data_IF_481264625206
#
_entry.id   IF_481264625206
#
_cell.length_a   1.000
_cell.length_b   1.000
_cell.length_c   1.000
_cell.angle_alpha   90.00
_cell.angle_beta   90.00
_cell.angle_gamma   90.00
#
_symmetry.space_group_name_H-M   'P 1'
#
loop_
_entity.id
_entity.type
_entity.pdbx_description
1 polymer ?
#
# COMPACT_ATOMS: atom_id res chain seq x y z
N UNK A 1 8.01 1.05 -19.06
CA UNK A 1 8.41 1.37 -17.87
C UNK A 1 9.24 0.20 -16.99
N UNK A 2 9.79 1.12 -16.30
CA UNK A 2 11.13 0.93 -15.55
C UNK A 2 9.92 -0.67 -14.55
N UNK A 3 10.83 -1.31 -14.24
CA UNK A 3 10.71 -2.26 -12.52
C UNK A 3 10.70 -1.50 -11.18
N UNK A 4 9.93 -1.21 -10.50
CA UNK A 4 9.59 -0.72 -9.63
C UNK A 4 10.13 -1.64 -8.81
N UNK A 5 11.26 -1.47 -7.35
CA UNK A 5 11.48 -1.98 -6.23
C UNK A 5 11.00 -0.94 -5.03
N UNK A 6 10.41 -1.17 -4.37
CA UNK A 6 10.08 -0.85 -2.77
C UNK A 6 10.90 -1.36 -1.83
N UNK A 7 11.89 -0.14 -1.38
CA UNK A 7 12.51 -0.71 -0.36
C UNK A 7 12.00 -0.46 0.85
N UNK A 8 11.15 -0.86 1.49
CA UNK A 8 10.21 -0.66 2.70
C UNK A 8 10.99 -0.16 3.93
N UNK A 9 11.26 0.57 4.49
CA UNK A 9 12.44 0.82 5.69
C UNK A 9 11.23 0.63 6.64
N UNK A 10 11.24 -0.35 7.96
CA UNK A 10 10.32 -0.52 8.99
C UNK A 10 10.02 0.88 9.48
N UNK A 11 8.97 0.82 10.07
CA UNK A 11 8.29 2.39 11.50
C UNK A 11 8.55 3.72 9.85
N UNK A 12 8.70 3.69 8.68
CA UNK A 12 8.74 4.55 7.53
C UNK A 12 7.55 4.66 6.79
N UNK A 13 6.61 4.57 7.39
CA UNK A 13 5.28 4.47 6.50
C UNK A 13 4.99 3.58 5.18
N UNK A 14 5.91 2.57 5.30
CA UNK A 14 5.73 1.76 4.10
C UNK A 14 5.16 0.69 3.90
N UNK A 15 4.11 0.49 5.33
CA UNK A 15 2.79 -0.33 5.40
C UNK A 15 1.42 0.57 4.17
N UNK A 16 1.21 1.67 4.71
CA UNK A 16 0.06 2.34 4.09
C UNK A 16 0.48 2.35 2.61
N UNK A 17 2.00 2.63 2.56
CA UNK A 17 2.43 3.21 1.36
C UNK A 17 2.18 1.56 0.22
N UNK A 18 2.74 0.71 0.93
CA UNK A 18 2.58 -0.74 0.51
C UNK A 18 1.63 -0.95 -0.35
N UNK A 19 0.33 -0.87 0.53
CA UNK A 19 -0.86 -1.24 0.52
C UNK A 19 -2.21 -0.15 -0.45
N UNK A 20 -0.92 1.29 -0.85
CA UNK A 20 -1.57 1.64 -1.79
C UNK A 20 -0.76 1.45 -3.02
N UNK A 21 0.39 1.39 -3.29
CA UNK A 21 1.14 1.06 -4.29
C UNK A 21 0.40 -0.45 -4.81
N UNK A 22 0.14 -1.41 -4.69
CA UNK A 22 -0.74 -2.56 -4.83
C UNK A 22 -1.69 -2.72 -5.66
N UNK A 23 -2.43 -1.53 -5.74
CA UNK A 23 -3.54 -0.95 -6.37
C UNK A 23 -3.48 -0.66 -7.82
N UNK A 24 -1.91 -0.46 -8.14
CA UNK A 24 -1.68 0.34 -9.49
C UNK A 24 -0.84 -0.80 -10.09
N UNK A 25 -1.00 -2.28 -9.97
CA UNK A 25 0.22 -3.14 -10.82
C UNK A 25 -0.99 -4.45 -10.60
N UNK A 26 -1.02 -5.02 -11.79
CA UNK A 26 -1.42 -6.33 -11.53
C UNK A 26 -0.75 -7.44 -10.52
N UNK A 27 -1.79 -8.34 -10.01
CA UNK A 27 -1.35 -9.21 -9.07
C UNK A 27 -0.29 -10.35 -9.33
N UNK A 28 -0.41 -10.69 -10.59
CA UNK A 28 0.39 -11.73 -10.82
C UNK A 28 2.03 -10.77 -11.38
N UNK A 29 2.39 -9.54 -11.62
CA UNK A 29 3.31 -8.99 -12.24
C UNK A 29 4.34 -8.38 -10.38
N UNK A 30 3.42 -8.41 -9.40
CA UNK A 30 4.05 -8.05 -8.40
C UNK A 30 4.85 -9.36 -7.35
N UNK A 31 5.54 -9.10 -6.62
CA UNK A 31 6.73 -9.73 -5.58
C UNK A 31 6.56 -9.52 -4.28
N UNK A 32 6.39 -10.34 -3.63
CA UNK A 32 6.64 -10.16 -2.03
C UNK A 32 7.05 -10.89 -1.23
N UNK A 33 8.41 -10.00 -1.30
CA UNK A 33 9.54 -10.60 -0.78
C UNK A 33 9.72 -11.13 1.13
N UNK A 34 8.42 -10.69 1.78
CA UNK A 34 8.05 -11.57 3.03
C UNK A 34 6.98 -12.46 3.43
N UNK A 35 7.11 -12.56 1.58
CA UNK A 35 6.28 -14.36 1.39
C UNK A 35 7.87 -15.42 1.20
N UNK A 36 8.49 -15.29 1.64
CA UNK A 36 9.94 -15.72 1.56
C UNK A 36 10.88 -15.42 3.01
N UNK A 37 9.98 -15.00 3.86
CA UNK A 37 10.64 -14.66 5.18
C UNK A 37 11.59 -15.29 5.86
N UNK A 38 11.61 -16.84 5.77
CA UNK A 38 12.34 -18.12 6.42
C UNK A 38 14.07 -17.49 5.47
N UNK A 39 13.91 -17.86 4.50
CA UNK A 39 14.42 -17.92 3.09
C UNK A 39 15.37 -16.77 3.29
N UNK A 40 14.42 -15.47 3.36
CA UNK A 40 15.20 -13.97 3.09
C UNK A 40 16.23 -13.43 3.94
N UNK A 41 15.87 -14.60 5.50
CA UNK A 41 16.72 -14.25 6.64
C UNK A 41 18.15 -15.32 6.27
N UNK A 42 18.04 -16.33 5.65
CA UNK A 42 19.20 -16.99 5.28
C UNK A 42 20.19 -15.98 4.39
N UNK A 43 19.59 -15.63 3.08
CA UNK A 43 19.92 -14.84 2.56
C UNK A 43 19.84 -15.70 0.95
N UNK A 44 18.90 -16.82 1.22
CA UNK A 44 19.24 -18.27 -0.27
C UNK A 44 18.30 -17.87 -0.93
N UNK A 45 17.27 -17.07 -1.15
CA UNK A 45 16.46 -16.28 -1.71
C UNK A 45 16.50 -16.82 -3.08
N UNK A 46 16.55 -17.80 -3.83
CA UNK A 46 16.36 -18.16 -5.43
C UNK A 46 14.83 -17.96 -5.46
N UNK A 47 14.69 -16.49 -6.50
CA UNK A 47 13.36 -16.37 -7.13
C UNK A 47 13.09 -16.86 -8.04
N UNK A 48 12.23 -17.64 -8.60
CA UNK A 48 11.73 -18.15 -9.66
C UNK A 48 11.83 -17.19 -11.03
N UNK A 49 12.81 -17.25 -12.12
CA UNK A 49 13.23 -16.55 -12.90
C UNK A 49 11.95 -15.85 -13.80
N UNK A 50 11.18 -16.50 -14.11
CA UNK A 50 10.35 -16.44 -15.14
C UNK A 50 9.47 -15.00 -14.17
N UNK A 51 9.07 -15.78 -12.81
CA UNK A 51 8.07 -14.64 -11.92
C UNK A 51 8.75 -12.99 -11.88
N UNK A 52 10.44 -13.35 -11.82
CA UNK A 52 10.82 -11.96 -11.86
C UNK A 52 11.16 -11.64 -13.27
N UNK A 53 11.02 -11.99 -14.22
CA UNK A 53 10.99 -11.71 -15.59
C UNK A 53 9.36 -11.17 -15.56
N UNK A 54 8.89 -11.06 -15.42
CA UNK A 54 7.56 -10.45 -15.15
C UNK A 54 7.16 -9.73 -13.98
N UNK A 55 8.04 -9.37 -13.68
CA UNK A 55 7.58 -8.50 -12.34
C UNK A 55 7.87 -7.25 -13.04
N UNK A 56 7.00 -5.95 -12.03
CA UNK A 56 6.85 -5.06 -12.39
C UNK A 56 6.58 -4.50 -10.98
N UNK A 57 6.56 -4.80 -10.09
CA UNK A 57 6.39 -4.05 -8.43
C UNK A 57 7.19 -5.09 -7.57
N UNK A 58 7.79 -4.83 -6.58
CA UNK A 58 8.80 -5.72 -5.99
C UNK A 58 8.78 -4.78 -4.65
N UNK A 59 8.09 -5.45 -3.74
CA UNK A 59 8.41 -5.28 -2.17
C UNK A 59 9.44 -5.42 -1.63
N UNK A 60 10.24 -4.80 -1.08
CA UNK A 60 11.53 -5.42 -0.08
C UNK A 60 11.60 -4.89 1.26
N UNK A 61 11.19 -5.87 2.25
CA UNK A 61 10.87 -5.34 3.64
C UNK A 61 12.06 -5.03 4.20
N UNK A 62 13.27 -6.17 3.28
CA UNK A 62 14.36 -5.57 4.51
C UNK A 62 15.84 -5.42 4.39
N UNK A 63 15.75 -4.82 2.95
CA UNK A 63 16.82 -4.52 1.94
C UNK A 63 17.42 -5.78 1.50
N UNK A 64 16.81 -7.06 1.23
CA UNK A 64 17.00 -8.28 0.70
C UNK A 64 18.70 -8.14 0.03
N UNK A 65 18.28 -7.08 -0.98
CA UNK A 65 19.54 -7.31 -2.46
C UNK A 65 19.59 -5.33 -2.46
N UNK A 66 20.75 -5.58 -3.42
CA UNK A 66 21.46 -4.53 -3.74
C UNK A 66 20.38 -4.84 -6.07
N UNK A 67 19.30 -4.37 -5.58
CA UNK A 67 18.72 -4.45 -6.92
C UNK A 67 19.19 -4.08 -8.46
N UNK A 68 19.65 -3.32 -8.53
CA UNK A 68 20.69 -2.60 -9.49
C UNK A 68 21.49 -4.06 -10.26
N UNK A 69 21.85 -4.77 -9.22
CA UNK A 69 22.75 -5.90 -9.88
C UNK A 69 21.92 -7.07 -9.98
N UNK A 70 20.87 -7.31 -9.80
CA UNK A 70 20.15 -8.11 -10.33
C UNK A 70 19.06 -7.99 -11.24
N UNK A 71 18.67 -7.19 -11.79
CA UNK A 71 17.66 -7.02 -12.65
C UNK A 71 17.53 -5.88 -13.30
N UNK A 72 18.19 -5.69 -14.66
CA UNK A 72 18.22 -4.80 -16.04
C UNK A 72 16.75 -4.12 -15.24
N UNK A 73 17.13 -1.91 -15.73
CA UNK A 73 16.24 -1.88 -16.24
C UNK A 73 14.86 -1.47 -14.65
N UNK A 74 15.90 -1.10 -13.39
CA UNK A 74 15.11 -1.36 -12.15
C UNK A 74 14.85 0.42 -12.18
N UNK A 75 13.95 0.69 -11.00
CA UNK A 75 13.75 2.05 -10.56
C UNK A 75 13.42 1.71 -8.83
N UNK A 76 14.83 1.86 -7.91
CA UNK A 76 14.22 1.53 -6.41
C UNK A 76 14.12 3.15 -5.85
N UNK A 77 12.55 2.82 -5.08
CA UNK A 77 12.49 3.57 -4.09
C UNK A 77 12.64 3.38 -2.81
N UNK A 78 12.66 4.42 -1.93
CA UNK A 78 12.59 4.15 -0.43
C UNK A 78 11.59 5.12 0.09
N UNK A 79 11.09 5.69 1.38
CA UNK A 79 10.85 6.46 2.01
C UNK A 79 11.27 6.27 3.80
N UNK A 80 12.02 7.55 4.05
CA UNK A 80 12.71 7.36 5.23
C UNK A 80 11.87 8.12 6.51
N UNK A 81 12.67 8.34 7.36
CA UNK A 81 11.59 9.13 8.89
C UNK A 81 13.00 9.56 9.16
N UNK A 82 13.14 10.56 10.19
CA UNK A 82 13.66 10.66 11.40
C UNK A 82 14.27 9.60 12.43
N UNK A 83 15.57 9.09 12.42
CA UNK A 83 15.99 7.98 13.25
C UNK A 83 15.21 7.96 14.88
N UNK A 84 15.01 9.00 15.25
CA UNK A 84 14.90 8.87 16.40
C UNK A 84 13.10 8.64 16.68
N UNK A 85 12.02 9.55 15.48
CA UNK A 85 10.98 9.20 15.07
C UNK A 85 10.80 7.78 15.17
N UNK A 86 11.62 6.80 14.19
CA UNK A 86 11.81 5.95 13.76
C UNK A 86 11.62 4.99 14.74
N UNK A 87 12.46 5.00 15.65
CA UNK A 87 12.63 4.07 16.72
C UNK A 87 11.92 3.85 17.90
N UNK A 88 11.24 5.27 18.17
CA UNK A 88 10.21 5.58 19.23
C UNK A 88 9.15 4.67 18.63
N UNK A 89 8.24 4.80 17.06
CA UNK A 89 7.50 4.37 16.55
C UNK A 89 7.57 2.87 16.50
N UNK A 90 8.58 2.49 16.63
CA UNK A 90 9.15 0.88 16.98
C UNK A 90 8.70 0.35 18.41
N UNK A 91 9.80 1.35 19.12
CA UNK A 91 8.64 0.77 20.57
C UNK A 91 7.65 0.79 21.02
N UNK A 92 7.40 2.23 20.50
CA UNK A 92 5.13 1.89 20.67
C UNK A 92 4.70 0.85 19.63
N UNK A 93 5.24 0.29 18.50
CA UNK A 93 4.64 -0.54 18.11
C UNK A 93 4.68 -1.87 19.47
N UNK A 94 6.12 -2.08 19.76
CA UNK A 94 6.35 -3.56 20.46
C UNK A 94 5.57 -3.28 21.69
N UNK A 95 5.43 -2.30 22.65
CA UNK A 95 4.70 -1.76 23.33
C UNK A 95 3.11 -2.44 23.05
N UNK A 96 2.74 -2.71 22.04
CA UNK A 96 1.75 -3.26 22.19
C UNK A 96 1.04 -3.93 21.13
N UNK A 97 2.46 -5.25 21.35
CA UNK A 97 2.08 -6.13 20.83
C UNK A 97 0.98 -7.27 21.33
N UNK A 98 0.49 -8.27 20.64
CA UNK A 98 -0.33 -9.39 21.28
C UNK A 98 0.60 -10.01 21.91
N UNK A 99 -0.16 -11.46 22.54
CA UNK A 99 0.37 -12.90 23.13
C UNK A 99 0.97 -14.05 21.54
N UNK A 100 -0.41 -13.88 20.69
CA UNK A 100 0.15 -13.97 19.39
C UNK A 100 1.22 -13.38 18.57
N UNK A 101 1.33 -12.17 18.93
CA UNK A 101 2.49 -11.50 17.81
C UNK A 101 3.96 -11.98 18.59
N UNK A 102 3.61 -11.94 20.00
CA UNK A 102 4.77 -12.35 20.63
C UNK A 102 5.67 -13.96 20.71
N UNK A 103 4.75 -14.60 20.02
CA UNK A 103 4.08 -16.04 20.41
C UNK A 103 5.79 -16.69 19.17
N UNK A 104 5.89 -15.79 17.94
CA UNK A 104 6.40 -16.02 16.77
C UNK A 104 8.06 -15.12 17.08
N UNK A 105 8.23 -14.36 18.07
CA UNK A 105 9.26 -13.41 17.74
C UNK A 105 10.37 -14.16 18.76
N UNK A 106 11.46 -14.39 18.49
CA UNK A 106 12.34 -15.11 19.75
C UNK A 106 12.49 -14.06 20.69
N UNK A 107 12.15 -14.07 21.93
CA UNK A 107 12.51 -13.37 23.12
C UNK A 107 11.66 -12.37 23.17
N UNK A 108 10.39 -12.56 22.01
CA UNK A 108 9.05 -11.84 22.16
C UNK A 108 8.32 -11.06 23.49
N UNK A 109 8.24 -12.01 24.20
CA UNK A 109 8.10 -11.55 25.35
C UNK A 109 8.70 -10.71 26.27
N UNK A 110 9.90 -11.00 26.63
CA UNK A 110 10.74 -10.12 26.91
C UNK A 110 11.15 -8.75 26.14
N UNK A 111 11.07 -9.16 25.13
CA UNK A 111 11.26 -7.46 24.31
C UNK A 111 9.90 -6.66 24.62
N UNK A 112 8.61 -7.17 24.81
CA UNK A 112 7.42 -6.52 25.03
C UNK A 112 7.49 -6.19 26.15
N UNK A 113 7.89 -6.93 27.13
CA UNK A 113 8.03 -6.79 28.61
C UNK A 113 8.96 -5.42 28.70
N UNK A 114 9.82 -5.68 28.45
CA UNK A 114 10.43 -3.84 28.36
C UNK A 114 9.82 -3.28 27.88
N UNK A 115 9.59 -3.46 26.70
CA UNK A 115 8.58 -1.67 25.83
C UNK A 115 7.58 -0.90 27.50
N UNK A 116 6.97 -2.45 27.78
CA UNK A 116 5.83 -2.00 28.61
C UNK A 116 6.49 -1.37 30.27
N UNK A 117 7.06 -1.63 30.69
CA UNK A 117 7.26 -1.98 31.83
C UNK A 117 8.84 -0.69 32.04
N UNK A 118 9.59 -0.81 31.52
CA UNK A 118 11.38 -0.29 31.67
C UNK A 118 11.72 0.03 30.00
N UNK A 119 10.82 1.27 29.79
CA UNK A 119 11.89 2.14 28.50
C UNK A 119 13.27 2.14 28.53
N UNK A 120 14.16 2.48 29.19
CA UNK A 120 15.53 2.31 29.35
C UNK A 120 15.95 1.28 29.08
N UNK A 121 15.87 0.08 29.87
CA UNK A 121 15.95 -1.39 29.19
C UNK A 121 15.47 -1.65 27.81
N UNK A 122 14.48 -1.18 27.60
CA UNK A 122 14.12 -1.59 26.24
C UNK A 122 15.05 -1.00 25.16
N UNK A 123 15.41 0.34 25.20
CA UNK A 123 16.36 0.57 23.91
C UNK A 123 17.94 0.04 24.46
N UNK A 124 18.63 -0.62 25.43
CA UNK A 124 19.68 -0.85 26.56
C UNK A 124 19.95 -2.45 25.84
N UNK A 125 18.95 -3.28 26.07
CA UNK A 125 18.98 -4.52 26.45
C UNK A 125 19.14 -5.55 25.14
N UNK A 126 20.36 -6.44 24.81
CA UNK A 126 20.98 -6.68 23.40
C UNK A 126 19.82 -7.31 22.64
N UNK A 127 18.50 -8.03 23.22
CA UNK A 127 17.82 -8.57 22.14
C UNK A 127 16.78 -7.41 21.60
N UNK A 128 16.74 -6.46 22.53
CA UNK A 128 15.57 -5.41 22.26
C UNK A 128 16.93 -3.98 21.35
N UNK A 129 18.23 -4.42 20.88
CA UNK A 129 19.08 -3.46 20.34
C UNK A 129 19.14 -4.22 18.76
N UNK A 130 18.77 -5.59 18.53
CA UNK A 130 18.62 -5.98 17.36
C UNK A 130 17.75 -5.75 16.44
N UNK A 131 16.66 -5.19 17.09
CA UNK A 131 15.56 -4.62 16.28
C UNK A 131 15.78 -2.85 15.87
N UNK A 132 16.62 -2.65 16.46
CA UNK A 132 16.25 -1.27 16.57
C UNK A 132 17.80 -0.42 15.60
N UNK A 133 18.96 -1.23 16.69
CA UNK A 133 20.13 -0.37 15.95
C UNK A 133 20.31 -0.41 14.78
N UNK A 134 20.65 0.97 14.09
CA UNK A 134 20.98 1.46 13.15
C UNK A 134 20.10 0.77 12.16
N UNK A 135 18.78 0.94 11.72
CA UNK A 135 17.50 0.07 11.04
C UNK A 135 17.83 0.79 9.58
N UNK A 136 17.45 1.88 9.69
CA UNK A 136 17.59 2.43 8.39
C UNK A 136 19.10 1.96 7.67
N UNK A 137 19.85 2.14 8.66
CA UNK A 137 21.41 2.14 7.70
C UNK A 137 21.81 0.10 7.47
N UNK A 138 21.16 -0.60 8.03
CA UNK A 138 20.95 -1.54 8.13
C UNK A 138 20.28 -2.09 6.59
N UNK A 139 19.00 -1.58 6.35
CA UNK A 139 18.37 -2.23 5.48
C UNK A 139 18.73 -1.74 4.01
N UNK A 140 19.16 -0.23 4.24
CA UNK A 140 19.85 0.41 3.05
C UNK A 140 21.28 -0.20 3.18
N UNK A 141 21.91 -1.03 3.27
CA UNK A 141 22.96 -1.60 3.17
C UNK A 141 22.99 -3.05 2.26
N UNK A 142 21.60 -3.53 2.32
CA UNK A 142 21.04 -4.78 1.88
C UNK A 142 21.89 -6.01 2.24
N UNK A 143 22.57 -5.99 3.56
CA UNK A 143 23.16 -7.20 4.01
C UNK A 143 23.05 -7.84 5.00
N UNK A 144 21.35 -8.44 5.29
CA UNK A 144 21.00 -8.99 6.27
C UNK A 144 21.98 -9.77 7.12
N UNK A 145 22.35 -10.60 5.87
CA UNK A 145 23.24 -12.18 6.28
C UNK A 145 24.63 -11.32 7.23
N UNK A 146 25.42 -10.54 7.03
CA UNK A 146 26.29 -9.67 7.46
C UNK A 146 25.85 -9.30 8.93
N UNK A 147 25.11 -8.40 8.36
CA UNK A 147 24.02 -7.86 10.13
C UNK A 147 24.26 -8.78 11.04
N UNK A 148 23.49 -9.87 10.79
CA UNK A 148 22.62 -10.89 11.57
C UNK A 148 24.74 -11.86 12.30
N UNK A 149 25.62 -11.98 11.50
CA UNK A 149 26.29 -12.29 11.91
C UNK A 149 27.10 -11.63 12.34
N UNK A 150 27.38 -10.21 12.71
CA UNK A 150 27.79 -9.51 12.99
C UNK A 150 27.05 -9.39 14.37
N UNK A 151 25.72 -9.52 14.94
CA UNK A 151 25.08 -9.42 16.23
C UNK A 151 25.31 -11.04 16.59
N UNK A 152 25.17 -11.76 16.17
CA UNK A 152 25.88 -13.43 16.12
C UNK A 152 26.96 -13.46 17.24
N UNK A 153 28.13 -12.51 16.61
CA UNK A 153 29.49 -12.78 16.92
C UNK A 153 29.36 -11.36 17.89
N UNK A 154 28.48 -10.69 18.96
CA UNK A 154 28.17 -9.62 19.72
C UNK A 154 29.05 -8.78 19.10
N UNK A 155 29.49 -8.36 18.17
CA UNK A 155 30.25 -7.34 16.97
C UNK A 155 29.75 -6.41 16.16
N UNK A 156 28.39 -5.97 16.28
CA UNK A 156 27.76 -5.04 15.88
C UNK A 156 28.44 -3.44 15.78
N UNK A 157 29.27 -3.35 16.92
CA UNK A 157 30.15 -2.03 16.95
C UNK A 157 31.24 -2.18 16.48
N UNK A 158 32.08 -3.30 16.01
CA UNK A 158 33.02 -3.59 15.10
C UNK A 158 33.84 -2.29 14.12
N UNK A 159 34.78 -1.30 14.18
CA UNK A 159 34.86 -0.29 13.31
C UNK A 159 34.31 -0.79 11.91
N UNK A 160 35.37 -1.82 11.90
CA UNK A 160 35.11 -2.35 10.44
C UNK A 160 33.68 -2.68 9.95
N UNK A 161 32.62 -3.55 10.46
CA UNK A 161 31.65 -3.81 10.28
C UNK A 161 30.32 -2.58 10.29
N UNK A 162 30.99 -1.86 11.01
CA UNK A 162 30.41 -0.39 10.74
C UNK A 162 30.35 0.39 9.52
N UNK A 163 32.29 0.22 8.97
CA UNK A 163 31.84 0.94 8.15
C UNK A 163 31.57 0.41 6.63
N UNK A 164 31.82 -0.86 6.65
CA UNK A 164 31.13 -1.75 6.17
C UNK A 164 29.53 -1.46 5.63
N UNK A 165 28.86 -0.95 6.62
CA UNK A 165 27.23 -1.30 6.45
C UNK A 165 26.94 0.28 6.08
N UNK A 166 28.06 1.23 6.73
CA UNK A 166 27.82 2.95 6.16
C UNK A 166 27.85 2.89 4.54
N UNK A 167 28.95 2.70 4.38
CA UNK A 167 29.06 2.44 2.95
C UNK A 167 28.18 1.73 1.70
N UNK A 168 28.32 0.74 2.12
CA UNK A 168 26.76 0.02 1.34
C UNK A 168 25.41 1.02 1.69
N UNK A 169 24.94 1.19 2.56
CA UNK A 169 23.74 1.96 2.63
C UNK A 169 23.81 3.42 1.76
N UNK A 170 25.05 3.81 1.71
CA UNK A 170 25.65 5.27 1.04
C UNK A 170 24.99 5.06 -0.53
N UNK A 171 25.89 3.90 -0.85
CA UNK A 171 25.92 3.49 -2.18
C UNK A 171 24.85 3.52 -2.60
N UNK A 172 23.55 2.31 -1.67
CA UNK A 172 21.82 1.97 -2.09
C UNK A 172 21.44 3.47 -2.23
N UNK A 173 21.79 4.15 -1.32
CA UNK A 173 20.96 5.60 -1.29
C UNK A 173 21.14 6.77 -2.24
N UNK A 174 22.13 6.26 -3.11
CA UNK A 174 22.83 7.60 -3.99
C UNK A 174 22.10 6.41 -5.32
N UNK A 175 21.93 5.50 -5.26
CA UNK A 175 21.40 4.53 -6.54
C UNK A 175 19.46 4.64 -6.63
N UNK A 176 19.51 5.27 -5.50
CA UNK A 176 17.41 5.37 -5.63
C UNK A 176 17.14 6.09 -6.34
N UNK A 177 15.72 5.70 -7.33
CA UNK A 177 15.43 6.35 -8.34
C UNK A 177 14.51 7.40 -7.66
N UNK A 178 13.88 7.29 -6.43
CA UNK A 178 13.29 8.06 -5.63
C UNK A 178 13.49 8.08 -4.14
N UNK A 179 13.32 8.90 -3.47
CA UNK A 179 13.48 8.45 -2.51
C UNK A 179 12.37 10.02 -1.31
N UNK A 180 11.49 9.46 -0.30
CA UNK A 180 10.29 10.08 0.11
C UNK A 180 10.80 10.45 1.50
N UNK A 181 9.67 11.50 2.56
CA UNK A 181 9.84 11.15 3.55
C UNK A 181 8.87 11.23 4.38
N UNK A 182 8.47 10.66 5.69
CA UNK A 182 7.62 10.48 6.41
C UNK A 182 7.31 11.86 7.38
N UNK A 183 8.15 12.97 7.18
CA UNK A 183 7.37 14.58 8.25
C UNK A 183 7.32 14.89 6.40
N UNK A 184 7.75 14.56 5.67
CA UNK A 184 6.89 15.43 4.28
C UNK A 184 6.05 14.33 3.65
N UNK A 185 5.24 14.05 3.88
CA UNK A 185 4.62 13.36 3.27
C UNK A 185 3.80 12.87 2.03
N UNK A 186 2.64 14.53 2.24
CA UNK A 186 2.16 15.02 1.32
C UNK A 186 2.32 15.20 -0.18
N UNK A 187 3.75 16.14 0.02
CA UNK A 187 4.50 16.34 -0.86
C UNK A 187 5.22 14.69 -1.36
N UNK A 188 5.81 14.28 -0.98
CA UNK A 188 6.43 13.53 -0.95
C UNK A 188 5.90 12.50 -2.20
N UNK A 189 4.45 12.07 -1.78
CA UNK A 189 3.80 11.08 -2.40
C UNK A 189 2.80 11.44 -3.65
N UNK A 190 3.01 12.94 -3.67
CA UNK A 190 2.43 13.97 -5.25
C UNK A 190 3.96 13.95 -5.65
N UNK A 191 4.91 13.84 -5.37
CA UNK A 191 5.95 13.84 -6.19
C UNK A 191 5.91 12.04 -6.80
N UNK A 192 5.94 11.16 -5.80
CA UNK A 192 5.66 9.98 -6.29
C UNK A 192 4.71 9.30 -7.47
N UNK A 193 3.70 10.04 -7.45
CA UNK A 193 2.20 10.02 -7.99
C UNK A 193 2.36 10.61 -9.36
N UNK A 194 3.56 12.04 -9.15
CA UNK A 194 3.61 12.51 -10.47
C UNK A 194 4.36 11.70 -11.44
N UNK A 195 5.95 11.12 -10.90
CA UNK A 195 6.84 10.00 -11.37
C UNK A 195 6.49 8.66 -11.64
N UNK A 196 5.34 8.22 -11.16
CA UNK A 196 4.69 6.81 -11.77
C UNK A 196 3.23 7.13 -12.62
N UNK A 197 3.34 8.48 -12.61
CA UNK A 197 1.72 8.68 -13.35
C UNK A 197 0.40 8.09 -12.69
N UNK A 198 0.52 7.90 -11.22
CA UNK A 198 -0.49 7.02 -10.56
C UNK A 198 -1.89 8.23 -10.20
N UNK A 199 -2.67 7.99 -10.10
CA UNK A 199 -3.79 8.98 -9.21
C UNK A 199 -3.65 9.78 -8.23
N UNK A 200 -4.38 10.98 -8.23
CA UNK A 200 -3.94 11.51 -7.15
C UNK A 200 -4.85 11.56 -5.81
N UNK A 201 -4.66 10.48 -5.22
CA UNK A 201 -5.20 10.16 -3.94
C UNK A 201 -3.77 9.37 -2.86
N UNK A 202 -4.98 9.25 -1.78
CA UNK A 202 -4.24 9.52 0.08
C UNK A 202 -4.28 8.11 0.17
N UNK A 203 -2.79 7.57 0.71
CA UNK A 203 -2.39 6.16 1.10
C UNK A 203 -3.31 6.09 2.14
N UNK A 204 -4.42 4.96 2.84
CA UNK A 204 -4.66 5.07 3.85
C UNK A 204 -4.45 4.49 5.24
N UNK A 205 -4.89 5.18 6.34
CA UNK A 205 -4.38 5.11 7.41
C UNK A 205 -4.59 3.77 8.35
N UNK A 206 -3.75 2.32 8.24
CA UNK A 206 -4.23 1.32 8.53
C UNK A 206 -4.28 1.16 10.15
N UNK A 207 -3.47 2.05 10.77
CA UNK A 207 -3.59 2.27 12.20
C UNK A 207 -4.31 2.89 13.05
N UNK A 208 -5.58 3.19 12.64
CA UNK A 208 -6.81 3.56 13.16
C UNK A 208 -6.89 3.74 14.94
N UNK A 209 -6.84 2.14 15.38
CA UNK A 209 -7.05 1.93 16.52
C UNK A 209 -5.76 2.57 17.21
N UNK A 210 -4.63 2.58 17.08
CA UNK A 210 -3.28 2.88 17.44
C UNK A 210 -3.67 4.26 17.83
N UNK A 211 -4.21 5.24 17.05
CA UNK A 211 -4.24 6.55 17.27
C UNK A 211 -5.49 6.98 18.36
N UNK A 212 -6.08 5.98 18.86
CA UNK A 212 -6.87 6.33 19.69
C UNK A 212 -6.73 6.20 21.00
N UNK A 213 -5.80 5.49 21.13
CA UNK A 213 -4.64 4.82 22.60
C UNK A 213 -3.73 5.91 22.54
N UNK A 214 -3.29 6.60 23.77
CA UNK A 214 -2.20 7.94 24.44
C UNK A 214 -1.12 6.68 24.74
N UNK A 215 -0.32 6.92 23.16
CA UNK A 215 1.40 6.94 23.22
C UNK A 215 1.61 7.12 24.49
N UNK A 216 2.71 7.34 25.58
CA UNK A 216 3.14 7.29 26.90
C UNK A 216 4.24 8.11 26.69
N UNK A 217 4.84 9.34 26.84
CA UNK A 217 6.24 9.95 27.03
C UNK A 217 7.36 8.80 27.37
N UNK A 218 8.02 9.09 26.38
CA UNK A 218 9.74 8.63 26.98
C UNK A 218 10.22 9.27 27.96
N UNK A 219 11.15 8.73 28.87
CA UNK A 219 12.11 9.50 30.15
C UNK A 219 13.36 9.82 29.33
N UNK A 220 13.69 11.43 29.59
CA UNK A 220 14.93 11.82 28.94
C UNK A 220 16.09 10.64 28.80
N UNK A 221 15.79 9.97 29.88
CA UNK A 221 17.14 8.79 30.22
C UNK A 221 16.96 7.92 28.41
N UNK A 222 15.64 7.36 28.41
CA UNK A 222 15.08 6.44 27.63
C UNK A 222 15.39 7.15 26.24
N UNK A 223 15.25 8.17 26.05
CA UNK A 223 15.77 9.18 24.49
C UNK A 223 17.02 9.09 24.41
N UNK A 224 18.07 9.41 25.68
CA UNK A 224 19.20 9.42 25.99
C UNK A 224 19.86 7.76 25.06
N UNK A 225 18.84 6.86 25.49
CA UNK A 225 19.33 5.34 25.45
C UNK A 225 19.12 5.33 23.95
N UNK A 226 17.48 5.43 23.46
CA UNK A 226 17.12 5.19 22.25
C UNK A 226 18.86 5.95 20.92
N UNK A 227 18.94 7.58 20.98
CA UNK A 227 19.82 8.23 20.32
C UNK A 227 20.98 7.26 19.96
N UNK A 228 21.79 6.47 21.44
CA UNK A 228 23.06 5.50 21.28
C UNK A 228 22.94 4.55 20.00
N UNK A 229 21.44 4.33 19.53
CA UNK A 229 21.12 3.36 18.60
C UNK A 229 21.40 3.59 16.93
N UNK A 230 21.26 4.91 17.11
CA UNK A 230 20.78 5.27 15.72
C UNK A 230 21.93 6.39 14.92
N UNK A 231 23.32 6.15 15.44
CA UNK A 231 24.23 7.03 14.94
C UNK A 231 24.60 7.21 13.62
N UNK A 232 24.79 5.81 13.06
CA UNK A 232 24.73 5.37 11.36
C UNK A 232 23.48 6.22 10.91
N UNK A 233 22.24 6.04 11.59
CA UNK A 233 21.26 5.84 11.16
C UNK A 233 20.82 8.12 10.42
N UNK A 234 21.47 8.67 11.83
CA UNK A 234 21.88 10.14 11.63
C UNK A 234 22.68 10.15 10.60
N UNK A 235 23.75 10.13 10.12
CA UNK A 235 24.81 10.01 8.95
C UNK A 235 23.90 9.94 7.83
N UNK A 236 23.05 8.61 7.83
CA UNK A 236 22.42 7.84 6.45
C UNK A 236 20.85 9.18 5.96
N UNK A 237 20.50 9.43 7.39
CA UNK A 237 19.39 10.12 7.19
C UNK A 237 19.82 11.94 6.47
N UNK A 238 21.10 12.42 6.89
CA UNK A 238 20.93 13.44 6.41
C UNK A 238 21.94 13.39 5.14
N UNK A 239 22.99 12.43 4.55
CA UNK A 239 22.82 12.10 2.86
C UNK A 239 21.38 12.08 2.72
N UNK A 240 20.56 11.38 2.88
CA UNK A 240 19.21 11.29 2.41
C UNK A 240 18.46 12.63 2.12
N UNK A 241 18.43 13.44 2.88
CA UNK A 241 17.97 14.79 3.02
C UNK A 241 18.22 15.79 1.74
N UNK A 242 19.90 15.92 1.69
CA UNK A 242 20.09 16.71 0.29
C UNK A 242 20.09 15.85 -0.74
N UNK A 243 19.54 14.26 -0.81
CA UNK A 243 19.59 13.88 -2.34
C UNK A 243 17.91 14.07 -2.32
N UNK A 244 17.48 14.21 -1.46
CA UNK A 244 15.61 14.51 -1.17
C UNK A 244 15.63 15.83 -1.87
N UNK A 245 16.08 17.01 -1.36
CA UNK A 245 16.09 18.37 -1.41
C UNK A 245 16.76 18.68 -3.48
N UNK A 246 17.68 18.04 -3.67
CA UNK A 246 18.02 17.79 -5.37
C UNK A 246 16.93 17.61 -6.05
N UNK A 247 16.33 15.77 -5.57
CA UNK A 247 15.05 15.45 -6.45
C UNK A 247 13.93 16.76 -6.30
N UNK A 248 13.71 17.14 -5.46
CA UNK A 248 12.46 17.77 -5.21
C UNK A 248 12.94 19.15 -6.14
N UNK A 249 13.71 19.73 -5.96
CA UNK A 249 14.53 20.82 -6.81
C UNK A 249 14.16 20.33 -8.09
N UNK A 250 14.95 19.23 -8.69
CA UNK A 250 14.07 19.04 -10.18
C UNK A 250 12.60 19.02 -10.43
N UNK A 251 12.09 18.18 -9.39
CA UNK A 251 10.90 18.20 -9.83
C UNK A 251 9.69 19.67 -10.30
N UNK A 252 10.71 20.06 -8.98
CA UNK A 252 10.52 21.41 -9.24
C UNK A 252 10.28 22.48 -10.69
N UNK A 253 11.36 22.17 -10.76
CA UNK A 253 12.24 22.62 -11.96
C UNK A 253 11.55 22.67 -13.23
N UNK A 254 11.14 21.27 -13.21
CA UNK A 254 10.54 20.17 -14.30
C UNK A 254 8.97 20.89 -14.78
N UNK A 255 8.14 20.54 -13.33
CA UNK A 255 6.66 20.32 -13.26
C UNK A 255 6.27 21.75 -12.60
N UNK A 256 6.80 22.78 -12.06
CA UNK A 256 6.70 23.51 -11.10
C UNK A 256 6.06 23.39 -9.66
N UNK A 257 5.52 24.04 -8.73
CA UNK A 257 5.18 23.86 -7.50
C UNK A 257 4.78 23.27 -6.90
N UNK A 258 3.60 22.94 -8.06
CA UNK A 258 2.48 22.49 -6.95
C UNK A 258 2.47 20.68 -7.95
N UNK A 259 2.71 19.86 -7.14
CA UNK A 259 2.94 18.21 -7.75
C UNK A 259 1.53 17.98 -8.00
N UNK A 260 0.46 17.92 -7.31
CA UNK A 260 -0.48 17.55 -6.81
C UNK A 260 -1.29 17.67 -8.42
N UNK A 261 -1.78 18.90 -8.72
CA UNK A 261 -2.39 19.38 -10.34
C UNK A 261 -1.13 18.45 -11.47
N UNK A 262 0.12 18.83 -11.11
CA UNK A 262 0.85 18.30 -12.18
C UNK A 262 0.90 16.67 -11.97
N UNK A 263 0.54 16.16 -11.23
CA UNK A 263 0.54 14.19 -11.15
C UNK A 263 -1.19 13.79 -11.66
N UNK A 264 -2.16 14.72 -11.19
CA UNK A 264 -2.89 14.47 -11.96
C UNK A 264 -3.57 14.73 -13.60
N UNK A 265 -2.56 15.41 -14.08
CA UNK A 265 -2.74 15.84 -15.82
C UNK A 265 -1.98 14.56 -15.92
N UNK A 266 -0.54 14.52 -15.60
CA UNK A 266 0.06 13.27 -16.09
C UNK A 266 -0.79 11.78 -15.80
N UNK A 267 -1.41 11.41 -14.83
CA UNK A 267 -1.96 10.71 -14.87
C UNK A 267 -2.84 10.35 -15.69
N UNK A 268 -3.92 11.42 -15.97
CA UNK A 268 -5.23 11.85 -17.32
C UNK A 268 -4.37 11.23 -18.54
N UNK A 269 -2.89 11.60 -18.73
CA UNK A 269 -2.44 11.25 -20.11
C UNK A 269 -1.77 10.44 -19.96
N UNK A 270 -1.53 9.27 -18.71
CA UNK A 270 -1.02 8.16 -19.25
C UNK A 270 -2.46 6.83 -19.44
N UNK A 271 -3.71 7.49 -19.13
CA UNK A 271 -4.94 6.90 -19.31
C UNK A 271 -5.44 6.35 -20.91
N UNK A 272 -4.05 6.75 -21.90
CA UNK A 272 -4.51 6.97 -23.53
C UNK A 272 -4.98 5.78 -23.95
N UNK A 273 -5.76 4.78 -23.72
CA UNK A 273 -6.28 3.50 -24.89
C UNK A 273 -7.63 3.86 -24.24
N UNK A 274 -8.50 3.84 -25.19
CA UNK A 274 -9.90 3.27 -25.29
C UNK A 274 -10.35 2.06 -25.72
N UNK A 275 -10.76 1.60 -24.60
CA UNK A 275 -11.00 0.14 -24.72
C UNK A 275 -12.59 0.15 -25.56
N UNK A 276 -12.90 -1.05 -26.30
CA UNK A 276 -14.27 -1.37 -26.35
C UNK A 276 -15.26 -1.68 -25.48
N UNK A 277 -14.88 -2.70 -24.83
CA UNK A 277 -15.04 -3.61 -23.38
C UNK A 277 -13.90 -3.77 -22.62
N UNK A 278 -14.42 -3.23 -21.52
CA UNK A 278 -13.48 -3.43 -20.09
C UNK A 278 -13.87 -4.72 -18.85
N UNK A 279 -13.12 -5.36 -18.33
CA UNK A 279 -13.79 -5.84 -17.57
C UNK A 279 -12.40 -5.62 -16.67
N UNK A 280 -12.82 -5.06 -15.48
CA UNK A 280 -12.01 -4.63 -13.68
C UNK A 280 -12.46 -6.06 -13.18
N UNK A 281 -11.54 -7.12 -13.00
CA UNK A 281 -11.84 -8.38 -11.55
C UNK A 281 -10.90 -7.87 -10.89
N UNK A 282 -10.60 -6.71 -10.57
CA UNK A 282 -9.74 -6.07 -9.37
C UNK A 282 -8.64 -7.10 -8.77
N UNK A 283 -8.45 -8.14 -9.41
CA UNK A 283 -7.21 -8.34 -9.91
C UNK A 283 -6.07 -7.38 -10.68
N UNK A 284 -6.65 -6.55 -11.44
CA UNK A 284 -6.04 -5.61 -12.19
C UNK A 284 -5.70 -4.66 -11.34
N UNK A 285 -4.97 -3.78 -12.07
CA UNK A 285 -4.48 -1.96 -11.47
C UNK A 285 -5.93 -1.58 -11.42
N UNK A 286 -6.10 -0.66 -10.85
CA UNK A 286 -7.23 -0.14 -10.06
C UNK A 286 -6.80 1.53 -10.38
N UNK A 287 -6.98 2.37 -11.43
CA UNK A 287 -7.29 3.63 -11.96
C UNK A 287 -8.14 4.05 -10.92
N UNK A 288 -8.38 4.58 -9.77
CA UNK A 288 -9.31 5.75 -9.07
C UNK A 288 -8.75 6.13 -7.46
N UNK A 289 -9.50 6.16 -6.70
CA UNK A 289 -9.18 6.53 -5.63
C UNK A 289 -10.62 6.24 -4.46
N UNK A 290 -10.46 6.16 -3.05
CA UNK A 290 -11.34 5.41 -2.67
C UNK A 290 -11.92 3.49 -2.19
N UNK A 291 -10.27 3.06 -2.68
CA UNK A 291 -10.20 1.68 -2.02
C UNK A 291 -9.51 1.21 -1.33
N UNK A 292 -9.32 0.45 -1.00
CA UNK A 292 -8.62 -0.82 0.10
C UNK A 292 -7.76 -1.58 -0.91
N UNK A 293 -6.37 -2.09 -0.40
CA UNK A 293 -6.11 -2.80 -1.14
C UNK A 293 -6.63 -4.47 -1.72
N UNK A 294 -6.32 -4.83 -2.42
CA UNK A 294 -7.09 -6.86 -3.11
C UNK A 294 -6.70 -7.44 -2.10
N UNK A 295 -8.36 -7.97 -2.02
CA UNK A 295 -8.66 -9.24 -0.79
C UNK A 295 -8.29 -10.51 -2.28
N UNK A 296 -7.90 -11.42 -1.76
CA UNK A 296 -8.41 -12.54 -2.43
C UNK A 296 -9.25 -14.00 -1.96
N UNK A 297 -10.10 -14.32 -2.40
CA UNK A 297 -11.33 -14.93 -1.63
C UNK A 297 -11.16 -16.19 -2.79
N UNK A 298 -10.91 -17.72 -2.44
CA UNK A 298 -10.72 -18.75 -3.14
C UNK A 298 -9.59 -18.49 -4.46
N UNK A 299 -10.56 -18.26 -5.38
CA UNK A 299 -9.89 -17.79 -6.74
C UNK A 299 -10.28 -16.26 -7.40
N UNK A 300 -11.13 -15.76 -6.48
CA UNK A 300 -11.49 -14.14 -7.64
C UNK A 300 -10.89 -12.89 -5.80
N UNK A 301 -10.30 -12.01 -6.80
CA UNK A 301 -10.45 -11.13 -6.13
C UNK A 301 -11.12 -10.36 -5.87
N UNK A 302 -11.12 -9.39 -5.01
CA UNK A 302 -12.22 -8.62 -4.44
C UNK A 302 -11.32 -7.07 -3.39
N UNK A 303 -12.46 -6.02 -3.94
CA UNK A 303 -11.70 -4.89 -2.77
C UNK A 303 -12.86 -4.08 -2.54
N UNK A 304 -12.21 -3.69 -1.16
CA UNK A 304 -13.38 -2.98 -0.22
C UNK A 304 -13.23 -1.52 -1.05
N UNK A 305 -14.39 -0.49 -0.91
CA UNK A 305 -14.55 0.57 -0.96
C UNK A 305 -13.78 1.53 0.31
N UNK A 306 -13.42 2.44 0.71
CA UNK A 306 -13.02 3.17 1.65
C UNK A 306 -12.00 3.73 2.03
N UNK A 307 -11.41 4.52 2.91
CA UNK A 307 -12.43 4.53 4.64
C UNK A 307 -13.84 5.48 4.29
N UNK A 308 -13.58 6.36 3.02
CA UNK A 308 -15.05 7.33 2.36
C UNK A 308 -16.07 6.10 1.99
N UNK A 309 -17.32 6.70 2.14
CA UNK A 309 -18.15 6.33 1.35
C UNK A 309 -18.50 6.23 -0.23
N UNK A 310 -17.44 6.58 -0.70
CA UNK A 310 -17.24 7.45 -2.42
C UNK A 310 -16.32 6.29 -2.80
N UNK A 311 -16.08 5.79 -3.62
CA UNK A 311 -14.53 5.14 -4.82
C UNK A 311 -15.16 5.73 -5.70
N UNK A 312 -13.56 6.08 -6.53
CA UNK A 312 -14.08 6.20 -8.30
C UNK A 312 -13.01 5.02 -8.59
N UNK A 313 -13.70 5.17 -10.14
CA UNK A 313 -12.94 4.53 -11.35
C UNK A 313 -12.57 5.33 -12.36
N UNK A 314 -11.52 4.98 -12.63
CA UNK A 314 -11.38 5.76 -14.75
C UNK A 314 -10.74 4.75 -15.33
N UNK A 315 -11.80 4.74 -16.35
CA UNK A 315 -11.06 3.42 -17.09
C UNK A 315 -11.65 4.41 -19.10
N UNK A 316 -10.23 4.52 -19.04
CA UNK A 316 -10.15 4.06 -20.52
C UNK A 316 -11.37 3.99 -21.72
N UNK A 317 -12.02 4.51 -22.33
CA UNK A 317 -13.47 3.89 -22.89
C UNK A 317 -14.14 4.78 -24.10
N UNK A 318 -14.45 4.09 -25.25
CA UNK A 318 -14.82 4.64 -26.13
C UNK A 318 -16.54 5.22 -26.46
N UNK A 319 -17.23 6.16 -26.18
CA UNK A 319 -17.90 6.92 -25.77
C UNK A 319 -19.10 7.30 -26.88
N UNK A 320 -18.87 6.42 -28.08
CA UNK A 320 -19.73 6.62 -29.21
C UNK A 320 -21.07 6.25 -29.38
N UNK A 321 -21.70 5.11 -28.35
CA UNK A 321 -22.99 4.42 -28.54
C UNK A 321 -23.34 4.39 -26.57
N UNK A 322 -24.57 3.90 -26.38
CA UNK A 322 -24.86 3.26 -25.35
C UNK A 322 -24.51 2.79 -24.89
N UNK A 323 -23.84 2.83 -23.60
CA UNK A 323 -22.98 1.95 -22.84
C UNK A 323 -23.60 1.13 -21.44
N UNK A 324 -23.76 -0.25 -21.38
CA UNK A 324 -24.02 -0.42 -19.95
C UNK A 324 -22.93 -0.89 -19.06
N UNK A 325 -22.70 -0.10 -17.90
CA UNK A 325 -22.34 -0.55 -16.98
C UNK A 325 -22.88 -1.95 -15.63
N UNK A 326 -21.82 -2.51 -15.45
CA UNK A 326 -22.52 -3.79 -14.38
C UNK A 326 -21.21 -3.64 -13.36
N UNK A 327 -21.63 -3.91 -12.29
CA UNK A 327 -20.60 -4.31 -11.17
C UNK A 327 -21.20 -5.49 -10.10
N UNK A 328 -20.30 -6.22 -9.46
CA UNK A 328 -20.67 -7.61 -8.63
C UNK A 328 -20.53 -7.05 -7.11
N UNK A 329 -21.47 -7.01 -6.26
CA UNK A 329 -20.70 -6.65 -5.35
C UNK A 329 -21.18 -8.40 -4.29
N UNK A 330 -19.90 -8.01 -3.52
CA UNK A 330 -20.44 -9.85 -3.07
C UNK A 330 -20.38 -9.83 -1.28
N UNK A 331 -19.72 -8.65 -0.93
CA UNK A 331 -20.73 -8.36 0.42
C UNK A 331 -20.52 -7.22 0.89
N UNK A 332 -21.25 -6.73 2.38
CA UNK A 332 -21.83 -5.83 2.94
C UNK A 332 -21.65 -5.83 4.07
N UNK A 333 -22.14 -4.61 5.30
CA UNK A 333 -22.03 -4.62 6.13
C UNK A 333 -23.16 -3.91 6.50
N UNK A 334 -23.56 -3.38 6.28
CA UNK A 334 -25.28 -3.29 6.47
C UNK A 334 -26.05 -2.88 5.08
N UNK A 335 -27.28 -3.27 5.25
CA UNK A 335 -28.32 -2.78 4.29
C UNK A 335 -28.37 -1.40 3.32
N UNK A 336 -28.32 -0.64 4.45
CA UNK A 336 -27.95 0.88 3.86
C UNK A 336 -27.09 1.22 3.15
N UNK A 337 -26.04 0.40 2.83
CA UNK A 337 -24.55 0.52 2.15
C UNK A 337 -25.42 0.31 0.30
N UNK A 338 -26.29 -0.96 0.19
CA UNK A 338 -26.88 -0.76 -1.11
C UNK A 338 -27.66 -0.42 -1.08
N UNK A 339 -29.15 -0.48 -0.04
CA UNK A 339 -29.82 0.10 -0.19
C UNK A 339 -29.97 1.94 -0.45
N UNK A 340 -29.29 2.51 -0.47
CA UNK A 340 -28.91 3.97 -1.02
C UNK A 340 -27.17 4.25 -1.92
N UNK A 341 -27.09 2.51 -2.59
CA UNK A 341 -26.09 2.81 -3.63
C UNK A 341 -26.46 4.01 -4.81
N UNK A 342 -25.84 4.31 -5.03
CA UNK A 342 -25.83 5.64 -6.30
C UNK A 342 -24.75 5.23 -7.18
N UNK A 343 -24.81 5.17 -8.50
CA UNK A 343 -23.68 5.69 -9.04
C UNK A 343 -24.10 6.53 -10.11
N UNK A 344 -22.40 7.67 -10.62
CA UNK A 344 -22.47 8.49 -11.07
C UNK A 344 -21.21 8.38 -12.69
N UNK A 345 -21.94 8.46 -13.77
CA UNK A 345 -20.88 8.29 -14.82
C UNK A 345 -20.40 10.04 -15.50
N UNK A 346 -19.23 10.25 -15.38
CA UNK A 346 -19.10 11.29 -15.46
C UNK A 346 -19.56 12.34 -14.69
N UNK A 347 -20.60 13.01 -14.59
CA UNK A 347 -21.50 13.92 -13.90
C UNK A 347 -23.09 13.48 -14.02
N UNK A 348 -23.78 12.64 -14.86
CA UNK A 348 -24.28 11.59 -15.39
C UNK A 348 -25.27 10.77 -13.56
N UNK A 349 -26.33 11.21 -13.21
CA UNK A 349 -26.71 10.08 -12.37
C UNK A 349 -27.11 8.93 -12.46
N UNK A 350 -27.03 7.60 -12.91
CA UNK A 350 -27.22 6.29 -13.39
C UNK A 350 -28.10 5.90 -12.46
N UNK A 351 -29.59 5.45 -12.93
CA UNK A 351 -30.50 4.80 -12.75
C UNK A 351 -30.41 3.04 -12.41
N UNK A 352 -29.80 3.05 -11.27
CA UNK A 352 -29.22 1.61 -10.85
C UNK A 352 -30.37 0.44 -11.25
N UNK A 353 -30.64 -0.77 -11.77
CA UNK A 353 -31.15 -2.04 -11.59
C UNK A 353 -30.90 -2.61 -10.96
N UNK A 354 -31.23 -3.65 -10.27
CA UNK A 354 -30.49 -4.29 -9.14
C UNK A 354 -31.18 -5.71 -8.89
N UNK A 355 -30.18 -6.94 -9.18
CA UNK A 355 -30.89 -8.26 -8.95
C UNK A 355 -29.79 -9.20 -8.75
N UNK A 356 -30.02 -10.47 -8.02
CA UNK A 356 -29.39 -11.61 -7.44
C UNK A 356 -29.00 -12.39 -8.62
N UNK A 357 -27.30 -12.81 -8.92
CA UNK A 357 -26.70 -13.65 -9.93
C UNK A 357 -26.70 -14.70 -8.73
N UNK A 358 -26.74 -15.09 -7.75
CA UNK A 358 -26.65 -16.35 -6.58
C UNK A 358 -26.89 -15.80 -5.23
N UNK A 359 -26.87 -16.73 -4.35
CA UNK A 359 -27.21 -16.02 -2.79
C UNK A 359 -25.85 -15.26 -2.48
N UNK A 360 -24.93 -14.88 -2.77
CA UNK A 360 -24.12 -14.36 -2.15
C UNK A 360 -23.19 -12.87 -3.10
N UNK A 361 -23.68 -12.97 -3.99
CA UNK A 361 -24.00 -12.16 -5.20
C UNK A 361 -24.53 -11.37 -5.60
N UNK A 362 -24.62 -9.99 -5.76
CA UNK A 362 -25.31 -8.90 -5.91
C UNK A 362 -25.33 -8.21 -7.16
N UNK A 363 -25.74 -8.00 -8.40
CA UNK A 363 -25.33 -6.96 -9.39
C UNK A 363 -26.31 -6.05 -9.51
N UNK A 364 -25.25 -5.05 -9.89
CA UNK A 364 -26.06 -3.64 -10.16
C UNK A 364 -25.66 -3.54 -12.13
N UNK A 365 -26.52 -3.16 -12.46
CA UNK A 365 -26.62 -2.60 -13.85
C UNK A 365 -27.43 -1.20 -13.98
N UNK A 366 -26.41 -0.39 -14.91
CA UNK A 366 -26.83 1.04 -15.69
C UNK A 366 -26.92 0.94 -17.22
N UNK A 367 -28.26 1.80 -17.88
CA UNK A 367 -27.57 1.78 -19.33
C UNK A 367 -27.20 3.46 -19.29
N UNK A 368 -26.73 3.84 -19.57
CA UNK A 368 -25.74 5.40 -19.74
C UNK A 368 -26.05 6.10 -21.40
N UNK A 369 -27.28 6.44 -21.85
CA UNK A 369 -27.05 6.70 -22.94
C UNK A 369 -26.14 7.86 -22.90
N UNK A 370 -25.66 7.78 -24.44
CA UNK A 370 -24.12 8.52 -25.39
C UNK A 370 -24.28 9.78 -25.52
N UNK A 371 -25.40 10.46 -25.63
CA UNK A 371 -25.86 11.70 -25.47
C UNK A 371 -24.93 12.22 -23.48
N UNK A 372 -25.38 11.46 -22.63
CA UNK A 372 -24.84 12.39 -21.42
C UNK A 372 -23.65 11.94 -21.17
N UNK A 373 -22.63 11.00 -22.16
CA UNK A 373 -21.51 10.82 -21.73
C UNK A 373 -20.65 12.03 -21.93
N UNK A 374 -19.75 12.38 -21.26
CA UNK A 374 -18.69 13.65 -21.21
C UNK A 374 -17.82 13.04 -22.48
N UNK A 375 -17.83 13.90 -23.78
CA UNK A 375 -17.34 13.71 -25.21
C UNK A 375 -16.34 14.05 -24.97
N UNK A 376 -15.91 15.13 -23.93
CA UNK A 376 -14.60 15.78 -24.40
C UNK A 376 -13.20 15.08 -23.32
N UNK A 377 -13.81 14.04 -23.08
CA UNK A 377 -12.54 12.94 -22.67
C UNK A 377 -12.95 11.56 -23.37
N UNK A 378 -12.12 11.00 -23.38
CA UNK A 378 -12.09 9.58 -23.55
C UNK A 378 -12.06 8.80 -22.47
N UNK A 379 -11.68 9.48 -21.17
CA UNK A 379 -12.07 8.59 -20.09
C UNK A 379 -13.20 8.31 -19.27
N UNK A 380 -14.21 7.64 -18.90
CA UNK A 380 -15.09 7.28 -18.32
C UNK A 380 -14.71 7.41 -16.58
N UNK A 381 -15.53 8.27 -16.16
CA UNK A 381 -14.88 8.45 -14.32
C UNK A 381 -16.28 7.62 -13.95
N UNK A 382 -16.43 6.73 -13.42
CA UNK A 382 -17.76 6.08 -12.37
C UNK A 382 -16.98 6.24 -11.12
N UNK A 383 -18.38 7.25 -10.50
CA UNK A 383 -18.04 7.57 -9.39
C UNK A 383 -19.41 6.71 -8.16
N UNK A 384 -19.10 5.38 -7.36
CA UNK A 384 -19.93 4.75 -6.70
C UNK A 384 -19.76 5.33 -5.26
N UNK A 385 -21.06 5.81 -5.01
CA UNK A 385 -21.15 6.63 -3.48
C UNK A 385 -22.52 5.32 -2.52
N UNK A 386 -21.88 4.70 -1.80
CA UNK A 386 -22.69 4.14 -0.73
C UNK A 386 -23.41 5.19 0.81
N UNK A 387 -24.29 4.39 1.41
CA UNK A 387 -24.67 5.42 2.31
C UNK A 387 -23.83 5.41 3.40
N UNK A 388 -22.74 4.36 3.61
CA UNK A 388 -21.91 4.52 4.69
C UNK A 388 -20.72 3.46 4.68
N UNK A 389 -19.74 3.87 5.47
CA UNK A 389 -18.66 2.99 5.77
C UNK A 389 -18.35 2.50 6.99
N UNK A 390 -18.20 1.30 7.17
CA UNK A 390 -18.27 0.77 8.93
C UNK A 390 -17.06 0.06 9.31
N UNK A 391 -16.46 0.28 10.18
CA UNK A 391 -15.76 -0.68 10.90
C UNK A 391 -16.06 -1.35 11.50
N UNK A 392 -15.13 -2.68 10.96
CA UNK A 392 -15.96 -4.48 11.60
C UNK A 392 -15.05 -4.23 12.80
N UNK A 393 -16.12 -4.34 14.36
CA UNK A 393 -15.59 -4.78 15.80
C UNK A 393 -15.07 -5.77 16.12
N UNK A 394 -15.42 -6.84 15.41
CA UNK A 394 -15.15 -8.32 15.98
C UNK A 394 -13.67 -8.84 14.90
N UNK A 395 -12.62 -8.17 14.49
CA UNK A 395 -11.57 -8.45 13.98
C UNK A 395 -10.46 -7.36 13.97
N UNK A 396 -9.06 -7.76 14.35
CA UNK A 396 -8.08 -6.35 13.99
C UNK A 396 -7.85 -5.59 13.16
N UNK A 397 -9.29 -5.57 12.20
CA UNK A 397 -9.42 -4.98 11.05
C UNK A 397 -9.94 -3.44 11.65
N UNK A 398 -9.07 -2.32 11.56
CA UNK A 398 -9.62 -0.65 11.71
C UNK A 398 -9.94 -0.08 10.47
N UNK A 399 -10.25 -1.05 9.14
CA UNK A 399 -10.74 -0.24 8.09
C UNK A 399 -11.99 0.55 8.17
N UNK A 400 -12.34 1.40 7.55
CA UNK A 400 -13.61 1.54 7.67
C UNK A 400 -14.34 1.18 5.70
N UNK A 401 -14.69 0.40 6.07
CA UNK A 401 -15.29 -0.59 4.89
C UNK A 401 -16.99 -0.29 4.00
N UNK A 402 -17.14 0.24 2.90
CA UNK A 402 -18.48 0.00 2.42
C UNK A 402 -18.56 -1.12 1.56
N UNK A 403 -18.51 -1.26 0.24
CA UNK A 403 -18.97 -2.19 -0.58
C UNK A 403 -17.71 -2.77 -0.80
N UNK A 404 -17.94 -4.24 -0.69
CA UNK A 404 -17.07 -5.41 -1.46
C UNK A 404 -17.69 -5.78 -2.79
N UNK A 405 -16.38 -5.14 -4.06
CA UNK A 405 -16.98 -5.02 -5.27
C UNK A 405 -15.48 -6.47 -5.91
N UNK A 406 -15.71 -7.26 -6.76
CA UNK A 406 -15.30 -8.19 -7.50
C UNK A 406 -15.08 -7.98 -8.73
N UNK A 407 -16.11 -7.35 -8.99
CA UNK A 407 -16.11 -7.11 -10.63
C UNK A 407 -17.23 -5.86 -11.26
N UNK A 408 -16.03 -4.85 -12.43
CA UNK A 408 -16.67 -3.97 -12.95
C UNK A 408 -16.81 -4.61 -14.51
N UNK A 409 -17.98 -4.49 -14.84
CA UNK A 409 -18.09 -4.12 -16.76
C UNK A 409 -18.53 -3.16 -17.01
N UNK A 410 -17.98 -2.58 -18.10
CA UNK A 410 -18.13 -1.51 -19.13
C UNK A 410 -18.14 -1.85 -20.82
N UNK A 411 -19.01 -1.51 -20.93
CA UNK A 411 -19.19 -2.07 -22.33
C UNK A 411 -20.71 -1.19 -22.97
N UNK A 412 -20.17 -1.57 -24.81
CA UNK A 412 -21.57 -1.31 -25.39
C UNK A 412 -22.65 -1.96 -24.96
N UNK A 413 -23.77 -1.11 -24.37
CA UNK A 413 -25.10 -1.67 -24.64
C UNK A 413 -25.67 -2.89 -25.16
N UNK A 414 -25.53 -2.91 -25.93
CA UNK A 414 -25.89 -3.81 -27.54
C UNK A 414 -25.04 -5.15 -27.65
N UNK A 415 -23.72 -4.99 -27.14
CA UNK A 415 -22.95 -6.55 -26.71
C UNK A 415 -23.14 -6.71 -25.82
N UNK A 416 -23.67 -6.22 -24.55
CA UNK A 416 -24.24 -6.98 -23.73
C UNK A 416 -25.18 -8.45 -23.98
N UNK A 417 -25.07 -9.44 -23.40
CA UNK A 417 -25.87 -10.56 -23.65
C UNK A 417 -26.67 -10.31 -22.09
N UNK A 418 -27.88 -9.72 -22.30
CA UNK A 418 -28.75 -9.65 -21.54
C UNK A 418 -29.27 -10.98 -20.80
N UNK A 419 -27.77 -11.66 -20.08
CA UNK A 419 -28.52 -12.56 -19.34
C UNK A 419 -29.75 -12.46 -18.76
N UNK A 420 -30.92 -13.45 -19.06
CA UNK A 420 -32.65 -12.76 -18.07
C UNK A 420 -32.33 -12.63 -17.22
N UNK A 421 -32.47 -11.56 -16.30
CA UNK A 421 -32.56 -10.67 -15.20
C UNK A 421 -32.43 -11.97 -13.89
N UNK A 422 -31.86 -12.02 -13.18
CA UNK A 422 -32.11 -13.33 -11.79
C UNK A 422 -33.39 -12.90 -11.07
N UNK A 423 -33.59 -13.87 -10.14
CA UNK A 423 -34.36 -13.10 -9.09
C UNK A 423 -34.33 -11.73 -8.84
N UNK A 424 -34.60 -11.06 -8.61
CA UNK A 424 -35.04 -9.51 -8.08
C UNK A 424 -34.55 -9.79 -6.45
N UNK A 425 -33.08 -9.25 -6.55
CA UNK A 425 -32.42 -9.22 -5.06
C UNK A 425 -33.09 -8.77 -4.07
N UNK A 426 -33.66 -9.60 -3.18
CA UNK A 426 -33.78 -8.52 -1.66
C UNK A 426 -32.76 -8.75 -1.01
N UNK A 427 -32.38 -7.17 -0.22
CA UNK A 427 -31.13 -7.02 0.85
C UNK A 427 -30.76 -8.48 1.37
N UNK A 428 -31.67 -9.13 1.99
CA UNK A 428 -31.52 -10.46 2.51
C UNK A 428 -30.69 -11.26 2.03
N UNK A 429 -30.53 -11.46 0.77
CA UNK A 429 -29.57 -12.37 0.20
C UNK A 429 -28.11 -12.27 0.76
N UNK A 430 -27.43 -10.77 0.75
CA UNK A 430 -25.86 -10.76 1.69
C UNK A 430 -25.98 -10.92 2.84
N UNK A 431 -25.20 -12.15 3.05
CA UNK A 431 -24.82 -12.69 4.39
C UNK A 431 -23.98 -11.59 5.02
N UNK A 432 -24.42 -10.35 6.32
CA UNK A 432 -22.74 -10.01 6.30
C UNK A 432 -22.05 -10.50 6.90
N UNK A 433 -20.98 -10.53 7.19
CA UNK A 433 -19.79 -11.47 7.74
C UNK A 433 -20.06 -11.81 9.02
N UNK A 434 -20.01 -13.08 9.49
CA UNK A 434 -19.33 -13.31 10.28
C UNK A 434 -17.91 -14.37 9.95
N UNK A 435 -16.69 -14.13 10.78
CA UNK A 435 -15.84 -14.41 10.65
C UNK A 435 -14.78 -13.98 9.31
N UNK A 436 -13.73 -13.36 9.64
CA UNK A 436 -13.01 -13.39 9.29
C UNK A 436 -12.04 -14.37 8.52
N UNK A 437 -11.53 -15.05 7.53
CA UNK A 437 -10.96 -16.22 7.17
C UNK A 437 -9.62 -15.38 6.18
N UNK A 438 -8.77 -14.53 7.06
CA UNK A 438 -7.46 -13.97 7.14
C UNK A 438 -6.58 -15.01 7.64
N UNK A 439 -6.14 -16.46 7.13
CA UNK A 439 -4.72 -17.19 7.26
C UNK A 439 -3.93 -16.76 6.36
#
# INVERSE_FOLDING_TARGET
MPRIVFHHINKCAGTSLLKYLQNFFPSDECIHLEEHYSEMNSGDVELEPNRLARARFIHDPFGSWYWPEKISNVATMCFLRDPLDRVVSNWWMVHRWTDDEVAVIPGGELIRDLARNDQVAFFSHPQSQYINWNQITCQLACAPGEYRQAWRNGSPNNQDFRAFVRQRAEKTLRSLSFIGFQEDFGRSLSALQLWLSLPPDQPQPLNIHASKQQKPSLSEEAIAAANQLIDLDQEIVAIARELYDEQMARFQATYGVDFASAAEDNYRKALIRPAGWTVVDMSQPLNGTGWHCRERNEHKFSRWMGPTPTATIDIPFRKDRDILIRFRVTNILSTRQVDELTLKVDEYPATLNRWSESTFVVVFDALIPHQELNQSSDILRLTIDCAETITMTASNDGRQLGLEICEIEVGPSDAFILQSPGTPATARGLRGVSSSRND
#
